data_IF_135446356957
#
_entry.id   IF_135446356957
#
_cell.length_a   1.000
_cell.length_b   1.000
_cell.length_c   1.000
_cell.angle_alpha   90.00
_cell.angle_beta   90.00
_cell.angle_gamma   90.00
#
_symmetry.space_group_name_H-M   'P 1'
#
loop_
_entity.id
_entity.type
_entity.pdbx_description
1 polymer ?
#
# COMPACT_ATOMS: atom_id res chain seq x y z
N UNK A 1 21.71 6.38 -19.77
CA UNK A 1 21.09 7.45 -19.28
C UNK A 1 19.46 7.52 -18.96
N UNK A 2 18.85 6.83 -18.30
CA UNK A 2 17.47 7.20 -18.21
C UNK A 2 17.01 8.48 -18.25
N UNK A 3 16.70 9.44 -18.78
CA UNK A 3 16.39 10.52 -18.07
C UNK A 3 14.81 10.03 -17.38
N UNK A 4 14.98 10.39 -16.07
CA UNK A 4 13.86 10.36 -15.55
C UNK A 4 12.33 11.10 -15.87
N UNK A 5 11.53 10.16 -16.26
CA UNK A 5 10.57 10.79 -16.73
C UNK A 5 9.44 10.95 -16.03
N UNK A 6 9.45 12.71 -15.78
CA UNK A 6 8.44 13.37 -15.53
C UNK A 6 7.16 13.45 -15.78
N UNK A 7 6.24 14.04 -15.46
CA UNK A 7 5.25 14.66 -15.53
C UNK A 7 5.04 15.65 -16.83
N UNK A 8 4.09 15.84 -17.36
CA UNK A 8 4.21 16.36 -19.04
C UNK A 8 4.54 17.79 -18.24
N UNK A 9 5.16 18.56 -18.85
CA UNK A 9 4.79 19.94 -18.89
C UNK A 9 5.71 20.69 -18.04
N UNK A 10 6.24 22.19 -17.59
CA UNK A 10 6.06 22.98 -16.96
C UNK A 10 4.98 23.12 -15.44
N UNK A 11 4.74 22.11 -14.75
CA UNK A 11 3.77 22.18 -13.61
C UNK A 11 3.53 22.99 -12.84
N UNK A 12 4.93 23.90 -12.46
CA UNK A 12 4.68 25.03 -11.54
C UNK A 12 4.82 24.20 -10.30
N UNK A 13 4.87 25.02 -8.96
CA UNK A 13 4.45 25.17 -7.43
C UNK A 13 3.00 23.81 -7.24
N UNK A 14 3.34 22.99 -6.61
CA UNK A 14 2.55 21.55 -6.20
C UNK A 14 2.05 22.06 -4.98
N UNK A 15 0.82 22.81 -3.89
CA UNK A 15 0.44 22.78 -3.13
C UNK A 15 -0.21 21.71 -2.42
N UNK A 16 0.08 20.84 -1.19
CA UNK A 16 -0.65 20.16 -0.79
C UNK A 16 -1.72 20.86 0.53
N UNK A 17 -2.95 20.33 0.67
CA UNK A 17 -3.55 21.09 1.67
C UNK A 17 -3.71 19.76 2.91
N UNK A 18 -2.89 19.89 3.95
CA UNK A 18 -2.77 18.74 4.83
C UNK A 18 -1.85 17.61 4.44
N UNK A 19 -0.98 18.57 4.29
CA UNK A 19 0.78 17.62 4.12
C UNK A 19 1.06 16.79 4.85
N UNK A 20 1.30 17.16 5.85
CA UNK A 20 1.48 16.09 7.27
C UNK A 20 0.64 14.49 7.16
N UNK A 21 -0.60 14.65 6.41
CA UNK A 21 -0.93 13.41 6.46
C UNK A 21 -0.40 12.65 5.52
N UNK A 22 -0.34 11.20 6.50
CA UNK A 22 0.30 9.93 6.18
C UNK A 22 0.25 9.65 4.27
N UNK A 23 -0.82 9.73 3.91
CA UNK A 23 -0.99 9.34 2.30
C UNK A 23 -0.73 10.22 1.59
N UNK A 24 -0.64 12.12 2.37
CA UNK A 24 -0.11 13.21 1.42
C UNK A 24 1.39 13.06 1.63
N UNK A 25 1.81 13.07 2.51
CA UNK A 25 3.32 13.33 2.70
C UNK A 25 4.10 12.25 1.82
N UNK A 26 3.81 11.18 1.53
CA UNK A 26 4.28 10.48 0.68
C UNK A 26 4.51 10.41 -0.67
N UNK A 27 3.33 10.94 -1.00
CA UNK A 27 3.34 11.47 -2.45
C UNK A 27 4.15 12.54 -2.67
N UNK A 28 4.04 13.93 -1.59
CA UNK A 28 4.93 15.08 -1.87
C UNK A 28 6.66 14.73 -1.90
N UNK A 29 6.55 13.60 -0.82
CA UNK A 29 8.08 13.24 -0.85
C UNK A 29 8.79 12.75 -2.13
N UNK A 30 7.82 11.55 -3.01
CA UNK A 30 8.22 11.50 -4.16
C UNK A 30 8.25 12.10 -5.23
N UNK A 31 7.45 13.31 -4.95
CA UNK A 31 7.68 14.07 -6.25
C UNK A 31 8.62 15.62 -6.03
N UNK A 32 8.98 15.37 -4.21
CA UNK A 32 9.99 16.28 -3.95
C UNK A 32 11.55 15.36 -4.80
N UNK A 33 11.63 14.20 -4.97
CA UNK A 33 12.89 13.89 -5.40
C UNK A 33 12.56 13.25 -6.83
N UNK A 34 12.13 13.81 -6.98
CA UNK A 34 11.70 13.85 -8.92
C UNK A 34 12.08 15.28 -9.42
N UNK A 35 12.14 16.06 -8.04
CA UNK A 35 12.82 17.57 -8.42
C UNK A 35 11.38 18.74 -8.91
N UNK A 36 10.45 18.11 -8.32
CA UNK A 36 8.77 19.65 -8.37
C UNK A 36 9.04 20.21 -7.32
N UNK A 37 8.79 21.67 -7.32
CA UNK A 37 8.74 22.21 -6.23
C UNK A 37 7.51 21.82 -5.80
N UNK A 38 7.54 21.75 -4.22
CA UNK A 38 6.26 21.36 -3.41
C UNK A 38 6.16 22.11 -2.14
N UNK A 39 5.14 22.52 -2.11
CA UNK A 39 4.51 23.67 -0.86
C UNK A 39 3.21 22.78 -0.49
N UNK A 40 3.17 22.76 1.03
CA UNK A 40 2.14 22.56 1.58
C UNK A 40 1.98 23.00 3.07
N UNK A 41 0.39 23.06 3.47
CA UNK A 41 -0.17 23.23 4.51
C UNK A 41 -0.38 22.28 5.57
N UNK A 42 -0.19 22.49 6.54
CA UNK A 42 -1.03 21.77 7.92
C UNK A 42 -1.58 22.45 8.99
N UNK A 43 -2.46 22.12 9.88
CA UNK A 43 -2.62 22.64 11.23
C UNK A 43 -1.79 22.18 12.28
N UNK A 44 -0.86 21.82 12.19
CA UNK A 44 0.02 21.72 13.12
C UNK A 44 1.11 21.21 12.29
N UNK A 45 2.63 21.58 12.37
CA UNK A 45 3.98 21.23 12.55
C UNK A 45 4.55 19.52 13.07
N UNK A 46 4.51 18.58 12.37
CA UNK A 46 4.98 17.29 12.87
C UNK A 46 6.20 17.09 12.10
N UNK A 47 7.15 15.99 12.77
CA UNK A 47 7.92 15.58 12.68
C UNK A 47 7.91 15.01 11.28
N UNK A 48 6.66 14.72 10.32
CA UNK A 48 6.68 14.16 8.81
C UNK A 48 6.76 15.96 8.02
N UNK A 49 6.33 16.32 8.92
CA UNK A 49 6.22 17.99 7.88
C UNK A 49 7.89 18.77 8.30
N UNK A 50 8.36 18.68 8.76
CA UNK A 50 9.59 19.24 9.39
C UNK A 50 10.47 18.39 8.75
N UNK A 51 10.39 16.41 8.48
CA UNK A 51 11.46 16.32 7.13
C UNK A 51 10.83 16.51 5.74
N UNK A 52 10.02 16.91 5.49
CA UNK A 52 9.60 17.25 3.97
C UNK A 52 10.24 18.46 4.07
N UNK A 53 10.30 19.90 5.24
CA UNK A 53 11.17 21.25 5.36
C UNK A 53 12.34 20.34 4.65
N UNK A 54 13.52 19.23 5.22
CA UNK A 54 14.29 19.38 5.08
C UNK A 54 14.77 18.58 3.81
N UNK A 55 13.74 18.24 3.09
CA UNK A 55 13.98 17.84 1.91
C UNK A 55 13.57 18.68 0.75
N UNK A 56 13.08 19.91 0.91
CA UNK A 56 12.98 21.23 0.64
C UNK A 56 11.79 21.41 0.37
N UNK A 57 10.58 20.98 1.13
CA UNK A 57 9.28 21.60 0.37
C UNK A 57 9.16 23.01 1.67
N UNK A 58 8.19 23.77 0.92
CA UNK A 58 7.88 25.13 1.65
C UNK A 58 6.66 25.14 2.56
N UNK A 59 7.08 24.68 3.85
CA UNK A 59 5.76 24.84 4.75
C UNK A 59 4.95 25.10 5.35
N UNK A 60 4.10 25.72 5.63
CA UNK A 60 2.77 26.36 6.24
C UNK A 60 2.05 26.18 7.38
N UNK A 61 2.20 26.15 8.15
CA UNK A 61 1.43 26.28 9.84
C UNK A 61 0.11 27.04 9.79
N UNK A 62 -0.95 26.28 9.65
CA UNK A 62 -1.98 26.72 9.93
C UNK A 62 -2.64 26.84 8.31
N UNK A 63 -4.03 26.96 7.94
CA UNK A 63 -4.49 27.07 6.52
C UNK A 63 -5.24 28.12 6.35
N UNK A 64 -4.34 29.00 5.22
CA UNK A 64 -5.34 30.06 4.95
C UNK A 64 -4.49 30.68 3.50
N UNK A 65 -5.88 31.50 2.98
CA UNK A 65 -5.94 31.94 1.56
C UNK A 65 -4.00 32.13 0.58
N UNK A 66 -3.58 32.89 1.70
CA UNK A 66 -2.30 33.55 1.15
C UNK A 66 -0.79 32.33 0.90
N UNK A 67 -1.23 31.07 1.98
CA UNK A 67 -0.44 29.88 1.46
C UNK A 67 -0.39 29.59 -0.06
N UNK A 68 -1.56 29.78 -0.68
CA UNK A 68 -1.37 29.21 -2.38
C UNK A 68 -0.87 30.43 -3.32
N UNK A 69 -0.35 31.40 -2.50
CA UNK A 69 -0.05 32.75 -3.66
C UNK A 69 0.51 31.98 -5.18
N UNK A 70 1.62 31.45 -4.73
CA UNK A 70 2.75 30.91 -6.06
C UNK A 70 2.19 29.09 -6.34
N UNK A 71 1.05 28.92 -5.68
CA UNK A 71 1.05 27.60 -6.33
C UNK A 71 0.42 27.40 -7.43
N UNK A 72 0.35 26.25 -8.87
CA UNK A 72 -0.17 26.17 -10.27
C UNK A 72 -0.91 25.23 -9.52
N UNK A 73 -0.75 23.75 -8.60
CA UNK A 73 -1.72 22.95 -8.73
C UNK A 73 -2.23 22.97 -6.85
N UNK A 74 -3.63 22.19 -6.90
CA UNK A 74 -4.09 22.12 -5.54
C UNK A 74 -3.97 20.81 -5.03
N UNK A 75 -3.48 20.04 -4.44
CA UNK A 75 -3.72 18.52 -4.15
C UNK A 75 -4.17 18.49 -2.78
N UNK A 76 -5.67 17.92 -2.63
CA UNK A 76 -6.22 17.63 -1.42
C UNK A 76 -6.76 16.43 -1.06
N UNK A 77 -6.65 15.69 0.23
CA UNK A 77 -7.22 14.59 0.69
C UNK A 77 -8.53 14.70 0.84
N UNK A 78 -9.35 13.64 1.20
CA UNK A 78 -11.40 13.53 1.43
C UNK A 78 -11.06 13.96 2.68
N UNK A 79 -10.05 14.41 3.59
CA UNK A 79 -10.42 15.24 4.56
C UNK A 79 -10.63 16.41 5.16
N UNK A 80 -10.48 17.00 3.98
CA UNK A 80 -10.12 18.46 3.59
C UNK A 80 -12.17 18.74 2.80
N UNK A 81 -12.37 19.33 4.34
CA UNK A 81 -13.98 20.03 4.18
C UNK A 81 -14.43 21.28 3.29
N UNK A 82 -15.53 21.33 2.79
CA UNK A 82 -15.90 22.44 1.96
C UNK A 82 -15.73 23.77 3.05
N UNK A 83 -15.26 25.05 2.61
CA UNK A 83 -15.35 26.14 3.40
C UNK A 83 -13.86 26.31 3.97
N UNK A 84 -12.77 25.31 3.31
CA UNK A 84 -11.25 25.78 3.55
C UNK A 84 -10.85 26.87 2.78
N UNK A 85 -10.30 27.95 3.69
CA UNK A 85 -9.70 28.51 2.79
C UNK A 85 -8.65 28.68 1.86
N UNK A 86 -8.18 28.08 1.65
CA UNK A 86 -6.70 27.44 0.24
C UNK A 86 -7.42 26.75 -0.98
N UNK A 87 -9.06 26.14 -0.49
CA UNK A 87 -9.52 25.52 -1.82
C UNK A 87 -10.56 26.32 -2.03
N UNK A 88 -11.22 27.78 -1.19
CA UNK A 88 -11.93 28.36 -1.57
C UNK A 88 -11.08 29.66 -2.49
N UNK A 89 -10.02 29.94 -2.17
CA UNK A 89 -8.88 30.73 -2.48
C UNK A 89 -8.39 30.14 -4.07
N UNK A 90 -8.42 29.13 -4.30
CA UNK A 90 -7.41 27.88 -5.28
C UNK A 90 -8.92 28.31 -6.23
N UNK A 91 -10.06 27.90 -5.80
CA UNK A 91 -11.95 27.76 -6.79
C UNK A 91 -11.56 29.48 -7.41
N UNK A 92 -11.75 30.40 -6.46
CA UNK A 92 -11.82 32.06 -7.07
C UNK A 92 -10.44 32.14 -7.95
N UNK A 93 -9.36 31.65 -7.47
CA UNK A 93 -8.14 31.89 -8.67
C UNK A 93 -8.40 30.81 -10.15
N UNK A 94 -9.24 29.85 -10.48
CA UNK A 94 -9.86 28.90 -11.34
C UNK A 94 -8.26 27.82 -11.49
N UNK A 95 -7.59 27.58 -10.34
CA UNK A 95 -6.29 26.48 -10.38
C UNK A 95 -7.03 25.42 -10.42
N UNK A 96 -6.23 24.37 -10.76
CA UNK A 96 -6.71 22.96 -10.70
C UNK A 96 -6.61 22.51 -9.38
N UNK A 97 -7.48 21.82 -8.96
CA UNK A 97 -7.73 21.05 -7.56
C UNK A 97 -7.49 19.54 -7.97
N UNK A 98 -6.70 18.75 -7.28
CA UNK A 98 -6.56 17.13 -8.05
C UNK A 98 -6.91 16.48 -6.43
N UNK A 99 -6.95 15.84 -6.49
CA UNK A 99 -7.31 14.27 -5.25
C UNK A 99 -6.02 13.88 -5.20
N UNK A 100 -5.67 13.27 -4.02
CA UNK A 100 -4.59 12.59 -3.57
C UNK A 100 -4.42 11.68 -4.01
N UNK A 101 -5.43 11.04 -4.79
CA UNK A 101 -5.22 9.60 -5.44
C UNK A 101 -5.40 9.47 -7.07
N UNK A 102 -5.67 10.95 -7.37
CA UNK A 102 -5.59 11.44 -8.56
C UNK A 102 -4.04 11.36 -9.16
N UNK A 103 -2.88 12.20 -8.30
CA UNK A 103 -1.98 12.41 -7.96
C UNK A 103 -0.96 11.48 -8.29
N UNK A 104 -1.69 10.50 -7.30
CA UNK A 104 -0.47 9.36 -6.96
C UNK A 104 -1.04 8.24 -8.66
N UNK A 105 -1.99 8.71 -9.13
CA UNK A 105 -2.47 8.01 -10.36
C UNK A 105 -1.34 8.72 -11.46
N UNK A 106 -1.27 9.81 -11.41
CA UNK A 106 -0.30 10.67 -12.40
C UNK A 106 0.97 9.94 -11.78
N UNK A 107 1.65 10.27 -11.08
CA UNK A 107 3.09 9.40 -10.49
C UNK A 107 3.15 8.27 -10.99
N UNK A 108 2.20 7.47 -10.78
CA UNK A 108 2.14 5.89 -11.06
C UNK A 108 2.12 5.80 -12.58
N UNK A 109 1.71 6.59 -13.83
CA UNK A 109 2.13 6.41 -15.07
C UNK A 109 3.43 6.13 -15.42
N UNK A 110 4.08 7.13 -14.55
CA UNK A 110 5.46 7.07 -14.56
C UNK A 110 6.03 5.56 -14.91
N UNK A 111 5.77 4.76 -14.37
CA UNK A 111 6.72 3.57 -13.52
C UNK A 111 5.19 1.93 -14.26
N UNK A 112 6.34 1.29 -13.90
CA UNK A 112 5.03 -0.32 -13.70
C UNK A 112 4.71 -0.27 -12.32
N UNK A 113 3.50 -0.74 -12.38
CA UNK A 113 2.91 -0.46 -10.49
C UNK A 113 2.36 -1.79 -10.36
N UNK A 114 2.94 -1.59 -8.91
CA UNK A 114 2.04 -2.83 -8.09
C UNK A 114 1.23 -2.20 -7.09
N UNK A 115 0.16 -2.51 -7.18
CA UNK A 115 -1.33 -1.77 -6.26
C UNK A 115 -1.64 -3.18 -5.40
N UNK A 116 -1.93 -2.75 -4.29
CA UNK A 116 -2.58 -3.74 -3.47
C UNK A 116 -3.68 -2.85 -2.51
N UNK A 117 -4.78 -3.38 -2.82
CA UNK A 117 -6.16 -3.04 -2.82
C UNK A 117 -6.42 -4.25 -1.59
N UNK A 118 -7.74 -4.04 -1.05
CA UNK A 118 -8.48 -4.82 -0.38
C UNK A 118 -9.05 -4.19 1.18
N UNK A 119 -9.69 -4.72 1.86
CA UNK A 119 -10.40 -4.25 3.04
C UNK A 119 -9.28 -4.39 4.24
N UNK A 120 -8.66 -5.61 4.27
CA UNK A 120 -7.46 -5.56 5.03
C UNK A 120 -6.15 -5.74 4.38
N UNK A 121 -5.09 -5.86 5.72
CA UNK A 121 -4.22 -6.31 4.94
C UNK A 121 -3.58 -5.32 4.27
N UNK A 122 -3.88 -4.49 3.14
CA UNK A 122 -3.10 -3.27 2.35
C UNK A 122 -1.52 -3.07 2.62
N UNK A 123 -1.49 -2.42 3.72
CA UNK A 123 -0.29 -1.39 4.19
C UNK A 123 0.55 -3.00 4.69
N UNK A 124 0.63 -4.32 4.97
CA UNK A 124 1.24 -4.80 5.34
C UNK A 124 2.34 -5.65 4.29
N UNK A 125 1.10 -5.68 3.09
CA UNK A 125 1.42 -7.15 2.44
C UNK A 125 1.51 -5.61 0.80
N UNK A 126 1.87 -4.60 0.96
CA UNK A 126 2.38 -3.39 0.56
C UNK A 126 3.86 -3.07 0.81
N UNK A 127 4.05 -3.39 1.92
CA UNK A 127 5.14 -3.20 3.02
C UNK A 127 6.67 -4.64 2.38
N UNK A 128 5.36 -6.03 2.64
CA UNK A 128 6.22 -7.04 2.22
C UNK A 128 6.16 -7.15 0.66
N UNK A 129 6.14 -6.71 -0.18
CA UNK A 129 6.02 -6.76 -1.65
C UNK A 129 7.22 -5.71 -1.97
N UNK A 130 7.32 -4.80 -0.95
CA UNK A 130 8.17 -3.85 -1.34
C UNK A 130 10.01 -4.29 -0.69
N UNK A 131 10.06 -4.70 0.49
CA UNK A 131 10.99 -5.56 1.20
C UNK A 131 11.19 -6.66 0.08
N UNK A 132 10.61 -7.17 -0.31
CA UNK A 132 10.70 -8.40 -1.48
C UNK A 132 11.68 -8.42 -2.39
N UNK A 133 10.75 -6.74 -3.25
CA UNK A 133 11.52 -6.22 -4.33
C UNK A 133 13.01 -5.67 -4.25
N UNK A 134 13.32 -5.15 -3.23
CA UNK A 134 14.51 -4.53 -2.55
C UNK A 134 15.28 -6.04 -2.20
N UNK A 135 15.25 -6.81 -1.96
CA UNK A 135 15.72 -8.13 -1.95
C UNK A 135 15.98 -8.72 -3.13
N UNK A 136 15.30 -8.40 -4.13
CA UNK A 136 15.08 -8.88 -5.85
C UNK A 136 15.98 -7.86 -6.62
N UNK A 137 16.56 -6.94 -6.00
CA UNK A 137 17.57 -5.66 -6.59
C UNK A 137 16.34 -4.51 -7.32
N UNK A 138 15.06 -4.86 -7.46
CA UNK A 138 14.33 -3.91 -7.96
C UNK A 138 14.17 -2.29 -8.03
N UNK A 139 14.72 -2.24 -6.78
CA UNK A 139 14.94 -0.71 -6.42
C UNK A 139 13.61 0.09 -6.69
N UNK A 140 11.88 -0.52 -6.01
CA UNK A 140 11.13 0.09 -6.14
C UNK A 140 10.60 1.39 -5.23
N UNK A 141 10.11 2.07 -6.10
CA UNK A 141 9.66 3.37 -5.35
C UNK A 141 8.07 2.71 -4.83
N UNK A 142 8.26 3.29 -3.64
CA UNK A 142 7.27 3.22 -2.24
C UNK A 142 5.96 3.42 -1.90
N UNK A 143 4.67 4.08 -2.15
CA UNK A 143 4.34 4.70 -1.30
C UNK A 143 3.11 3.69 -0.79
N UNK A 144 3.44 3.79 0.39
CA UNK A 144 2.50 3.13 1.34
C UNK A 144 1.39 4.28 2.73
N UNK A 145 0.22 3.56 3.17
CA UNK A 145 -0.40 4.35 3.98
C UNK A 145 0.00 4.18 5.59
N UNK A 146 1.16 3.54 5.73
CA UNK A 146 1.45 3.37 7.25
C UNK A 146 2.97 3.42 7.08
N UNK A 147 3.74 3.67 8.38
CA UNK A 147 5.40 4.05 8.34
C UNK A 147 5.71 2.61 7.80
N UNK A 148 6.71 2.00 7.15
CA UNK A 148 7.51 1.15 7.05
C UNK A 148 8.80 1.18 7.80
N UNK A 149 9.07 -0.20 8.78
CA UNK A 149 10.17 0.15 9.97
C UNK A 149 11.29 0.53 8.96
N UNK A 150 11.65 -0.51 7.87
CA UNK A 150 12.91 -0.12 7.18
C UNK A 150 13.01 1.08 6.85
N UNK A 151 12.27 1.74 6.53
CA UNK A 151 12.51 3.38 5.80
C UNK A 151 12.24 4.45 6.52
N UNK A 152 11.77 4.17 7.74
CA UNK A 152 11.39 5.15 8.56
C UNK A 152 10.25 6.33 8.13
N UNK A 153 9.69 6.36 7.39
CA UNK A 153 8.87 6.68 6.31
C UNK A 153 7.80 6.26 5.83
N UNK A 154 6.42 6.39 5.63
CA UNK A 154 5.42 5.75 4.67
C UNK A 154 5.93 5.83 2.67
N UNK A 155 6.86 6.02 2.48
CA UNK A 155 7.21 6.25 1.00
C UNK A 155 9.34 6.47 1.04
N UNK A 156 9.15 5.45 -0.25
CA UNK A 156 10.77 5.50 -0.49
C UNK A 156 10.99 5.85 -2.11
N UNK A 157 11.66 6.54 -2.36
CA UNK A 157 11.77 7.23 -3.56
C UNK A 157 13.30 5.67 -4.19
N UNK A 158 12.76 5.15 -5.28
CA UNK A 158 13.16 4.16 -5.70
C UNK A 158 14.09 4.42 -7.43
N UNK A 159 15.02 4.14 -7.89
CA UNK A 159 15.50 4.22 -8.95
C UNK A 159 15.38 3.17 -9.97
N UNK A 160 14.60 2.34 -9.14
CA UNK A 160 13.87 1.19 -10.37
C UNK A 160 12.93 1.11 -11.62
N UNK A 161 12.62 0.50 -12.22
CA UNK A 161 11.34 0.67 -12.75
C UNK A 161 10.06 0.44 -12.10
N UNK A 162 9.95 -0.20 -11.10
CA UNK A 162 8.18 -0.36 -10.54
C UNK A 162 8.07 0.50 -9.17
N UNK A 163 6.85 0.47 -9.49
CA UNK A 163 6.37 1.36 -7.99
C UNK A 163 5.15 0.44 -7.41
N UNK A 164 5.87 0.47 -5.94
CA UNK A 164 4.33 -0.52 -5.02
C UNK A 164 3.55 0.52 -4.69
N UNK A 165 2.18 0.18 -4.44
CA UNK A 165 1.38 1.68 -4.14
C UNK A 165 0.34 0.96 -3.27
N UNK A 166 0.48 1.54 -1.43
CA UNK A 166 -1.40 1.02 -1.61
C UNK A 166 -2.52 1.78 -1.77
N UNK A 167 -3.22 0.83 -2.62
CA UNK A 167 -4.74 1.14 -3.26
C UNK A 167 -5.82 1.24 -2.34
N UNK A 168 -5.97 2.42 -1.67
CA UNK A 168 -6.92 2.89 -0.66
C UNK A 168 -8.48 2.98 -1.23
N UNK A 169 -9.15 1.51 -1.23
CA UNK A 169 -10.69 1.85 -1.38
C UNK A 169 -11.75 3.19 -0.81
N UNK A 170 -11.37 3.58 0.54
CA UNK A 170 -12.10 4.26 1.33
C UNK A 170 -13.21 5.75 0.78
N UNK A 171 -12.95 6.19 -1.04
CA UNK A 171 -13.40 7.18 -1.20
C UNK A 171 -13.21 6.85 -2.80
N UNK A 172 -13.26 5.46 -2.98
CA UNK A 172 -13.48 4.69 -4.67
C UNK A 172 -12.58 5.48 -5.69
N UNK A 173 -11.66 5.94 -5.14
CA UNK A 173 -10.75 6.73 -5.98
C UNK A 173 -9.75 5.85 -6.29
N UNK A 174 -9.40 5.09 -5.56
CA UNK A 174 -8.40 3.67 -6.31
C UNK A 174 -8.66 2.83 -7.74
N UNK A 175 -9.98 2.96 -8.14
CA UNK A 175 -10.49 2.55 -9.49
C UNK A 175 -9.39 3.51 -10.41
N UNK A 176 -8.88 4.54 -10.26
CA UNK A 176 -8.55 5.64 -11.31
C UNK A 176 -6.80 5.00 -11.17
N UNK A 177 -6.64 4.42 -10.81
CA UNK A 177 -4.73 3.83 -9.99
C UNK A 177 -5.00 3.13 -11.18
N UNK A 178 -3.42 3.20 -12.29
CA UNK A 178 -3.32 2.42 -13.65
C UNK A 178 -2.04 1.17 -13.07
N UNK A 179 -2.59 0.21 -12.16
CA UNK A 179 -2.28 -1.14 -11.96
C UNK A 179 -1.89 -1.41 -13.24
N UNK A 180 -0.69 -2.40 -13.02
CA UNK A 180 -0.39 -2.98 -14.09
C UNK A 180 -0.06 -4.68 -13.79
N UNK A 181 0.07 -4.30 -11.99
CA UNK A 181 -0.10 -5.95 -10.99
C UNK A 181 -1.23 -5.57 -10.42
N UNK A 182 -2.44 -6.24 -9.98
CA UNK A 182 -3.59 -5.65 -8.97
C UNK A 182 -3.60 -6.86 -7.85
N UNK A 183 -3.16 -6.54 -6.60
CA UNK A 183 -3.39 -7.53 -5.90
C UNK A 183 -4.58 -6.92 -5.01
N UNK A 184 -5.98 -8.15 -4.54
CA UNK A 184 -6.53 -8.07 -3.61
C UNK A 184 -6.55 -9.31 -2.40
N UNK A 185 -6.10 -8.57 -1.38
CA UNK A 185 -6.40 -9.27 -0.17
C UNK A 185 -7.85 -10.32 0.70
N UNK A 186 -8.62 -9.10 0.37
CA UNK A 186 -9.97 -9.47 0.93
C UNK A 186 -11.27 -8.43 0.22
N UNK A 187 -12.33 -7.82 0.95
CA UNK A 187 -13.31 -7.29 0.32
C UNK A 187 -14.55 -7.71 1.45
N UNK A 188 -14.57 -6.57 2.32
CA UNK A 188 -15.70 -6.75 3.86
C UNK A 188 -16.33 -5.20 3.33
N UNK A 189 -17.36 -5.48 4.45
CA UNK A 189 -18.11 -4.25 4.16
C UNK A 189 -17.63 -3.32 4.90
N UNK A 190 -16.71 -2.23 4.30
CA UNK A 190 -16.38 -1.37 5.46
C UNK A 190 -16.38 0.11 4.50
N UNK A 191 -16.82 1.23 4.78
CA UNK A 191 -16.53 2.58 4.33
C UNK A 191 -18.24 2.79 3.33
N UNK A 192 -19.12 2.06 4.17
CA UNK A 192 -20.71 2.03 3.65
C UNK A 192 -21.43 3.81 3.44
N UNK A 193 -20.60 4.54 4.05
CA UNK A 193 -21.02 5.64 4.25
C UNK A 193 -20.41 6.65 2.71
N UNK A 194 -19.93 5.71 1.95
CA UNK A 194 -18.86 6.36 0.36
C UNK A 194 -19.72 5.73 0.02
N UNK A 195 -19.81 4.49 -0.10
CA UNK A 195 -20.26 3.51 -0.94
C UNK A 195 -21.93 2.89 -0.98
N UNK A 196 -22.58 3.37 -0.45
CA UNK A 196 -23.78 3.38 0.34
C UNK A 196 -24.13 1.61 -0.20
N UNK A 197 -24.01 0.72 -0.43
CA UNK A 197 -24.25 -0.42 -0.21
C UNK A 197 -23.03 -1.61 -0.89
N UNK A 198 -23.09 -2.96 -0.37
CA UNK A 198 -21.70 -3.60 -0.29
C UNK A 198 -21.96 -4.15 -2.11
N UNK A 199 -22.65 -4.03 -2.70
CA UNK A 199 -22.48 -4.91 -4.29
C UNK A 199 -21.82 -3.46 -4.88
N UNK A 200 -21.97 -2.29 -4.63
CA UNK A 200 -21.29 -1.09 -4.87
C UNK A 200 -20.18 -1.49 -5.01
N UNK A 201 -19.68 -1.22 -3.61
CA UNK A 201 -17.74 -1.50 -3.30
C UNK A 201 -17.55 -3.17 -4.10
N UNK A 202 -18.15 -4.11 -4.18
CA UNK A 202 -17.59 -5.38 -4.78
C UNK A 202 -17.73 -4.72 -6.65
N UNK A 203 -18.49 -4.55 -6.85
CA UNK A 203 -17.99 -3.78 -8.30
C UNK A 203 -17.22 -2.35 -8.29
N UNK A 204 -16.88 -1.71 -7.39
CA UNK A 204 -15.37 -0.88 -6.92
C UNK A 204 -14.52 -1.98 -7.09
N UNK A 205 -13.96 -3.37 -6.45
CA UNK A 205 -13.30 -3.69 -6.47
C UNK A 205 -13.02 -5.19 -8.03
N UNK A 206 -14.00 -5.27 -8.37
CA UNK A 206 -14.29 -5.50 -10.18
C UNK A 206 -13.98 -4.48 -11.07
N UNK A 207 -13.93 -3.68 -11.27
CA UNK A 207 -13.55 -2.16 -11.79
C UNK A 207 -12.09 -1.79 -11.62
N UNK A 208 -11.87 -2.07 -10.51
CA UNK A 208 -10.14 -1.73 -9.73
C UNK A 208 -9.25 -3.31 -11.03
N UNK A 209 -9.78 -4.61 -10.96
CA UNK A 209 -8.68 -5.18 -11.08
C UNK A 209 -8.76 -5.51 -13.04
N UNK A 210 -10.00 -4.99 -13.23
CA UNK A 210 -11.05 -5.14 -14.58
C UNK A 210 -9.89 -4.02 -15.65
N UNK A 211 -9.15 -3.30 -14.71
CA UNK A 211 -8.29 -1.99 -15.30
C UNK A 211 -7.01 -2.25 -15.92
N UNK A 212 -6.65 -3.00 -15.28
CA UNK A 212 -5.16 -4.13 -15.38
C UNK A 212 -5.33 -3.95 -17.29
N UNK A 213 -3.86 -3.71 -17.91
CA UNK A 213 -3.56 -4.01 -19.05
C UNK A 213 -3.58 -5.33 -19.77
N UNK A 214 -3.78 -5.53 -20.69
CA UNK A 214 -3.59 -7.07 -21.41
C UNK A 214 -2.90 -8.39 -20.56
N UNK A 215 -1.37 -7.29 -20.70
CA UNK A 215 -0.25 -8.28 -19.93
C UNK A 215 -0.20 -7.73 -18.55
N UNK A 216 -0.85 -7.47 -17.99
CA UNK A 216 -0.91 -7.39 -16.30
C UNK A 216 -1.48 -8.70 -15.68
N UNK A 217 -1.48 -8.36 -14.46
CA UNK A 217 -1.87 -9.57 -13.81
C UNK A 217 -2.88 -9.14 -12.85
N UNK A 218 -3.45 -9.66 -12.13
CA UNK A 218 -4.39 -10.35 -10.82
C UNK A 218 -3.74 -11.00 -10.16
N UNK A 219 -3.60 -10.64 -8.92
CA UNK A 219 -3.49 -11.36 -7.44
C UNK A 219 -4.34 -11.66 -6.29
N UNK A 220 -5.22 -12.65 -6.53
CA UNK A 220 -6.44 -12.78 -5.36
C UNK A 220 -6.45 -13.70 -4.76
N UNK A 221 -6.77 -13.47 -2.98
CA UNK A 221 -7.07 -14.33 -2.00
C UNK A 221 -7.90 -15.19 -2.31
N UNK A 222 -7.76 -16.46 -2.46
CA UNK A 222 -9.17 -17.31 -2.32
C UNK A 222 -9.90 -17.67 -1.37
N UNK A 223 -8.80 -17.64 0.11
CA UNK A 223 -9.80 -17.83 0.71
C UNK A 223 -10.94 -16.99 1.61
N UNK A 224 -10.79 -15.63 0.62
CA UNK A 224 -11.80 -15.06 0.91
C UNK A 224 -13.25 -14.95 -0.45
N UNK A 225 -14.62 -15.01 0.56
CA UNK A 225 -15.66 -15.48 -0.56
C UNK A 225 -16.20 -14.71 -1.43
N UNK A 226 -15.85 -13.66 -1.37
CA UNK A 226 -16.04 -12.45 -2.59
C UNK A 226 -14.89 -12.29 -3.19
N UNK A 227 -13.71 -12.16 -2.71
CA UNK A 227 -12.66 -12.34 -3.79
C UNK A 227 -12.56 -13.65 -4.64
N UNK A 228 -13.17 -14.71 -4.26
CA UNK A 228 -12.93 -16.01 -5.10
C UNK A 228 -14.05 -15.52 -6.33
N UNK A 229 -15.75 -15.02 -5.61
CA UNK A 229 -16.62 -14.57 -6.58
C UNK A 229 -16.12 -13.65 -7.49
N UNK A 230 -15.15 -12.68 -7.26
CA UNK A 230 -14.20 -11.70 -8.11
C UNK A 230 -14.07 -12.41 -9.45
N UNK A 231 -12.98 -13.43 -8.50
CA UNK A 231 -12.53 -13.95 -10.24
C UNK A 231 -13.05 -14.86 -10.56
N UNK A 232 -14.40 -15.69 -10.24
CA UNK A 232 -14.88 -16.20 -11.05
C UNK A 232 -15.76 -15.28 -12.37
N UNK A 233 -15.63 -13.38 -11.86
CA UNK A 233 -16.14 -12.91 -13.08
C UNK A 233 -15.20 -12.27 -13.94
N UNK A 234 -14.25 -12.43 -13.53
CA UNK A 234 -12.58 -12.36 -14.54
C UNK A 234 -12.22 -13.08 -15.64
N UNK A 235 -12.87 -13.29 -17.03
CA UNK A 235 -12.58 -13.60 -17.77
C UNK A 235 -11.24 -13.59 -18.86
N UNK A 236 -11.07 -12.47 -19.02
CA UNK A 236 -10.12 -11.57 -19.98
C UNK A 236 -8.67 -10.72 -19.30
N UNK A 237 -8.40 -10.84 -18.11
CA UNK A 237 -7.27 -10.89 -17.06
C UNK A 237 -6.80 -12.09 -16.79
N UNK A 238 -5.63 -12.00 -16.69
CA UNK A 238 -4.65 -13.41 -16.20
C UNK A 238 -4.87 -12.90 -14.92
N UNK A 239 -5.19 -13.91 -14.31
CA UNK A 239 -5.28 -14.23 -12.78
C UNK A 239 -4.30 -15.37 -12.15
N UNK A 240 -3.64 -15.12 -10.84
CA UNK A 240 -2.99 -15.80 -10.57
C UNK A 240 -3.69 -15.85 -8.69
N UNK A 241 -4.21 -17.01 -7.53
CA UNK A 241 -4.75 -17.05 -6.50
C UNK A 241 -3.48 -17.57 -5.86
N UNK A 242 -4.32 -17.04 -4.82
CA UNK A 242 -3.31 -17.02 -3.56
C UNK A 242 -4.04 -17.62 -1.94
N UNK A 243 -3.35 -18.20 -1.24
CA UNK A 243 -4.09 -18.61 0.05
C UNK A 243 -4.24 -19.88 0.77
N UNK A 244 -4.45 -20.64 1.58
CA UNK A 244 -4.88 -21.71 2.47
C UNK A 244 -5.75 -22.82 1.75
N UNK A 245 -6.32 -21.86 0.65
CA UNK A 245 -7.13 -23.08 -0.27
C UNK A 245 -6.60 -23.95 -0.97
N UNK A 246 -6.73 -25.05 -1.02
CA UNK A 246 -5.88 -26.42 -1.79
C UNK A 246 -6.04 -26.06 -3.11
N UNK A 247 -6.68 -24.98 -3.57
CA UNK A 247 -6.60 -25.00 -5.13
C UNK A 247 -6.33 -23.97 -5.74
N UNK A 248 -5.63 -22.75 -4.56
CA UNK A 248 -4.76 -21.49 -4.98
C UNK A 248 -3.70 -22.18 -5.39
N UNK A 249 -3.25 -21.56 -6.80
CA UNK A 249 -2.24 -21.37 -7.14
C UNK A 249 -0.54 -21.44 -6.16
N UNK A 250 -0.91 -19.93 -5.67
CA UNK A 250 -0.01 -20.03 -4.75
C UNK A 250 -0.27 -20.51 -3.16
N UNK A 251 0.17 -21.27 -3.01
CA UNK A 251 -0.60 -22.37 -1.44
C UNK A 251 0.18 -22.36 -0.54
N UNK A 252 -0.03 -22.20 0.73
CA UNK A 252 0.95 -22.36 2.48
C UNK A 252 0.59 -23.74 2.61
N UNK A 253 2.16 -24.43 2.83
CA UNK A 253 2.01 -25.63 3.44
C UNK A 253 2.73 -25.79 4.87
N UNK A 254 2.34 -27.00 5.57
CA UNK A 254 3.31 -27.28 7.09
C UNK A 254 3.19 -25.75 8.12
N UNK A 255 2.12 -25.21 7.76
CA UNK A 255 2.65 -23.56 8.71
C UNK A 255 2.55 -24.31 10.35
N UNK A 256 3.54 -23.72 10.70
CA UNK A 256 3.49 -23.71 12.34
C UNK A 256 4.08 -22.58 12.62
N UNK A 257 3.61 -22.50 14.35
CA UNK A 257 4.99 -21.33 15.12
C UNK A 257 5.18 -21.73 15.82
N UNK A 258 6.60 -21.31 15.93
CA UNK A 258 7.39 -21.18 17.14
C UNK A 258 7.97 -19.79 17.41
N UNK A 259 7.44 -19.10 18.47
CA UNK A 259 8.20 -18.06 19.44
C UNK A 259 7.38 -16.60 18.78
N UNK A 260 6.71 -16.99 18.52
CA UNK A 260 5.86 -15.87 17.30
C UNK A 260 6.52 -15.60 15.69
N UNK A 261 7.20 -16.92 15.27
CA UNK A 261 8.32 -16.95 13.85
C UNK A 261 7.13 -18.10 12.93
N UNK A 262 6.59 -17.75 12.07
CA UNK A 262 5.58 -18.70 11.13
C UNK A 262 6.86 -19.37 10.54
N UNK A 263 6.71 -20.45 10.53
CA UNK A 263 7.11 -21.54 9.65
C UNK A 263 6.71 -22.17 8.56
N UNK A 264 7.11 -22.36 7.77
CA UNK A 264 5.82 -22.91 6.30
C UNK A 264 6.63 -23.06 5.59
N UNK A 265 5.88 -23.78 4.31
CA UNK A 265 6.59 -24.24 2.33
C UNK A 265 5.18 -23.39 1.78
N UNK A 266 5.85 -23.13 0.76
CA UNK A 266 4.78 -22.06 -0.39
C UNK A 266 5.13 -23.72 -1.88
N UNK A 267 3.88 -23.82 -2.33
CA UNK A 267 3.72 -24.65 -2.91
C UNK A 267 3.20 -23.78 -4.54
N UNK A 268 3.20 -23.65 -5.36
CA UNK A 268 3.95 -23.22 -6.66
C UNK A 268 3.14 -23.99 -7.56
N UNK A 269 1.48 -23.99 -8.08
CA UNK A 269 1.24 -25.05 -8.73
C UNK A 269 1.05 -24.76 -9.94
N UNK A 270 0.80 -23.64 -10.52
CA UNK A 270 1.52 -23.76 -11.71
C UNK A 270 3.01 -23.62 -12.33
N UNK A 271 4.04 -24.22 -11.16
CA UNK A 271 5.44 -24.01 -11.96
C UNK A 271 5.74 -25.23 -11.34
N UNK A 272 4.99 -26.16 -10.91
CA UNK A 272 5.31 -27.55 -9.89
C UNK A 272 6.62 -27.42 -9.53
N UNK A 273 6.30 -26.57 -8.49
CA UNK A 273 7.43 -26.13 -8.04
C UNK A 273 7.20 -26.00 -6.49
N UNK A 274 8.32 -26.02 -5.18
CA UNK A 274 7.80 -25.89 -3.89
C UNK A 274 9.04 -24.95 -3.37
N UNK A 275 8.94 -23.68 -2.39
CA UNK A 275 9.96 -22.91 -1.94
C UNK A 275 9.69 -23.40 -0.23
N UNK A 276 10.85 -24.35 -0.01
CA UNK A 276 10.77 -24.92 1.35
C UNK A 276 11.04 -23.89 1.97
N UNK A 277 10.81 -24.56 3.57
CA UNK A 277 11.69 -23.78 4.97
C UNK A 277 11.74 -22.12 4.69
N UNK A 278 10.43 -21.12 4.15
CA UNK A 278 10.08 -20.25 4.68
C UNK A 278 9.95 -20.29 6.23
N UNK A 279 10.54 -18.66 6.42
CA UNK A 279 10.46 -18.23 7.97
C UNK A 279 10.14 -16.43 7.80
N UNK A 280 8.24 -16.19 8.62
CA UNK A 280 8.79 -14.91 8.96
C UNK A 280 8.56 -14.47 10.32
N UNK A 281 8.82 -13.71 10.66
CA UNK A 281 9.04 -12.49 12.41
C UNK A 281 7.50 -12.45 12.75
N UNK A 282 6.46 -13.10 12.05
CA UNK A 282 5.41 -12.04 11.94
C UNK A 282 3.99 -13.48 12.18
N UNK A 283 3.48 -13.46 13.57
CA UNK A 283 2.33 -15.07 14.25
C UNK A 283 1.18 -13.70 12.89
N UNK A 284 0.21 -15.08 12.81
CA UNK A 284 -0.92 -14.77 12.16
C UNK A 284 -0.67 -15.36 10.97
N UNK A 285 -1.78 -16.09 10.63
CA UNK A 285 -2.18 -16.48 9.20
C UNK A 285 -2.43 -15.80 8.42
N UNK A 286 -2.92 -14.52 8.73
CA UNK A 286 -3.81 -13.60 7.74
C UNK A 286 -2.31 -13.01 7.59
N UNK A 287 -0.90 -12.67 8.16
CA UNK A 287 0.42 -12.31 7.75
C UNK A 287 1.02 -13.30 6.87
N UNK A 288 1.05 -14.33 7.31
CA UNK A 288 1.49 -15.52 6.55
C UNK A 288 0.58 -15.42 5.16
N UNK A 289 -0.99 -15.21 4.62
CA UNK A 289 -1.88 -14.89 3.88
C UNK A 289 -1.17 -13.41 2.56
N UNK A 290 -0.68 -12.31 3.44
CA UNK A 290 -0.28 -11.70 3.34
C UNK A 290 1.14 -11.58 2.22
N UNK A 291 1.91 -12.38 3.05
CA UNK A 291 3.38 -12.96 2.59
C UNK A 291 3.03 -13.72 1.09
N UNK A 292 2.26 -14.51 0.85
CA UNK A 292 1.52 -15.55 -0.21
C UNK A 292 1.91 -14.51 -1.16
N UNK A 293 0.67 -13.45 -1.29
CA UNK A 293 0.35 -12.41 -2.09
C UNK A 293 2.18 -11.80 -2.88
N UNK A 294 2.88 -11.16 -2.27
CA UNK A 294 3.86 -10.76 -2.50
C UNK A 294 4.83 -11.96 -2.95
N UNK A 295 4.71 -13.24 -2.97
CA UNK A 295 5.87 -14.03 -3.02
C UNK A 295 5.14 -14.45 -4.53
N UNK A 296 3.80 -14.34 -4.66
CA UNK A 296 3.21 -14.83 -6.55
C UNK A 296 3.67 -13.69 -7.01
N UNK A 297 3.48 -12.13 -6.85
CA UNK A 297 3.95 -11.61 -7.76
C UNK A 297 5.60 -11.49 -7.86
N UNK A 298 6.24 -11.60 -6.61
CA UNK A 298 8.12 -11.85 -7.08
C UNK A 298 8.19 -13.00 -7.80
N UNK A 299 7.80 -14.00 -7.47
CA UNK A 299 8.12 -14.96 -8.63
C UNK A 299 7.65 -14.69 -9.86
N UNK A 300 6.66 -14.33 -10.12
CA UNK A 300 6.28 -13.56 -11.81
C UNK A 300 7.44 -12.37 -12.03
N UNK A 301 8.08 -11.97 -11.19
CA UNK A 301 9.19 -10.35 -12.00
C UNK A 301 10.35 -11.65 -11.65
N UNK A 302 10.48 -12.84 -11.18
CA UNK A 302 11.82 -14.02 -11.57
C UNK A 302 12.45 -14.20 -10.57
N UNK A 303 12.46 -13.51 -9.05
CA UNK A 303 13.23 -13.81 -8.48
C UNK A 303 13.14 -15.15 -8.07
N UNK A 304 14.47 -15.50 -7.47
CA UNK A 304 14.49 -17.12 -6.72
C UNK A 304 14.01 -17.18 -5.59
N UNK A 305 13.82 -18.89 -5.26
CA UNK A 305 13.50 -19.45 -4.32
C UNK A 305 14.19 -18.61 -2.69
N UNK A 306 15.57 -18.38 -3.27
CA UNK A 306 16.58 -18.20 -2.49
C UNK A 306 16.49 -16.59 -2.12
N UNK A 307 16.12 -16.03 -2.90
CA UNK A 307 15.74 -14.68 -2.50
C UNK A 307 14.62 -13.82 -1.82
N UNK A 308 13.83 -14.72 -2.09
CA UNK A 308 12.10 -14.37 -1.46
C UNK A 308 12.32 -15.13 -0.37
N UNK A 309 13.24 -16.14 0.66
CA UNK A 309 13.12 -16.77 1.51
C UNK A 309 13.92 -16.04 2.35
N UNK A 310 15.19 -15.85 1.79
CA UNK A 310 16.34 -14.71 2.64
C UNK A 310 15.08 -13.17 3.00
N UNK A 311 14.56 -12.97 1.70
CA UNK A 311 13.55 -11.47 2.22
C UNK A 311 12.45 -11.79 3.36
N UNK A 312 11.82 -12.94 3.20
CA UNK A 312 10.52 -13.65 4.01
C UNK A 312 11.39 -13.49 5.72
N UNK A 313 12.26 -13.94 5.56
CA UNK A 313 12.89 -14.10 7.26
C UNK A 313 13.67 -13.31 7.91
N UNK A 314 13.76 -12.21 6.36
CA UNK A 314 14.54 -11.02 7.03
C UNK A 314 13.42 -9.35 7.31
N UNK A 315 12.26 -9.99 7.10
CA UNK A 315 11.05 -8.66 7.23
C UNK A 315 10.97 -8.27 8.66
N UNK A 316 10.64 -6.67 8.14
CA UNK A 316 11.26 -5.67 9.59
C UNK A 316 10.01 -5.56 10.59
N UNK A 317 8.62 -6.03 9.19
CA UNK A 317 7.51 -6.03 9.71
C UNK A 317 6.81 -4.00 9.91
N UNK A 318 5.76 -4.31 9.94
CA UNK A 318 5.18 -2.55 9.79
C UNK A 318 4.76 -1.61 11.37
N UNK A 319 5.05 -0.58 11.24
CA UNK A 319 4.55 0.37 12.95
C UNK A 319 3.25 0.00 13.02
N UNK A 320 2.91 -0.61 14.31
CA UNK A 320 1.40 -0.63 15.30
C UNK A 320 0.82 -1.61 14.26
N UNK A 321 1.70 -2.94 13.76
CA UNK A 321 1.52 -4.35 12.94
C UNK A 321 1.44 -5.32 13.65
N UNK A 322 0.86 -5.67 14.99
CA UNK A 322 1.40 -6.48 16.11
C UNK A 322 2.89 -6.06 16.30
N UNK A 323 3.10 -4.90 16.69
CA UNK A 323 4.74 -4.12 17.31
C UNK A 323 4.77 -4.53 18.58
N UNK A 324 5.56 -5.32 19.28
CA UNK A 324 6.20 -5.32 20.50
C UNK A 324 6.96 -4.28 20.53
N UNK A 325 5.70 -3.49 21.89
CA UNK A 325 6.49 -2.47 22.63
C UNK A 325 7.13 -2.41 23.50
N UNK A 326 7.34 -3.56 24.25
CA UNK A 326 7.66 -3.77 25.54
C UNK A 326 7.31 -4.65 26.06
N UNK A 327 8.36 -5.66 27.64
CA UNK A 327 8.17 -6.38 28.36
C UNK A 327 8.15 -5.87 29.81
N UNK A 328 6.85 -5.93 30.30
CA UNK A 328 6.88 -5.18 31.80
C UNK A 328 6.74 -6.33 32.77
N UNK A 329 7.49 -6.95 33.95
CA UNK A 329 7.13 -8.23 34.45
C UNK A 329 7.10 -9.38 34.12
N UNK A 330 7.30 -9.28 33.20
CA UNK A 330 7.19 -10.84 31.69
C UNK A 330 6.16 -10.42 30.99
N UNK A 331 5.54 -9.45 30.88
CA UNK A 331 3.84 -9.05 30.50
C UNK A 331 4.49 -8.60 29.19
N UNK A 332 4.04 -9.22 27.64
CA UNK A 332 4.73 -8.60 26.73
C UNK A 332 3.26 -7.90 26.15
N UNK A 333 3.86 -6.45 25.81
CA UNK A 333 3.08 -5.65 25.47
C UNK A 333 3.18 -5.18 23.81
N UNK A 334 1.97 -5.33 23.13
CA UNK A 334 1.77 -5.18 21.80
C UNK A 334 1.03 -4.12 21.76
N UNK A 335 1.47 -3.57 20.37
CA UNK A 335 0.73 -2.32 19.94
C UNK A 335 0.01 -2.83 18.17
N UNK A 336 -0.75 -3.02 17.87
CA UNK A 336 -2.12 -3.30 17.05
C UNK A 336 -2.73 -1.77 16.79
N UNK A 337 -2.72 -1.73 15.25
CA UNK A 337 -4.11 -0.55 14.65
C UNK A 337 -5.49 -1.43 14.28
N UNK A 338 -5.81 -2.35 14.46
CA UNK A 338 -6.66 -3.46 14.65
C UNK A 338 -8.05 -2.51 15.15
N UNK A 339 -8.76 -2.06 14.44
CA UNK A 339 -10.01 -1.34 14.73
C UNK A 339 -11.33 -2.26 14.25
N UNK A 340 -11.41 -3.19 13.25
CA UNK A 340 -12.69 -3.74 12.45
C UNK A 340 -12.83 -4.84 13.42
N UNK A 341 -13.89 -5.24 13.47
CA UNK A 341 -13.70 -6.71 13.96
C UNK A 341 -13.07 -8.02 13.64
N UNK A 342 -12.96 -8.08 12.23
CA UNK A 342 -12.12 -9.09 11.72
C UNK A 342 -11.00 -8.84 12.20
N UNK A 343 -10.14 -7.83 12.56
CA UNK A 343 -8.88 -7.03 12.48
C UNK A 343 -8.54 -7.72 13.89
N UNK A 344 -9.30 -7.17 14.87
CA UNK A 344 -9.19 -7.51 16.33
C UNK A 344 -8.80 -9.03 16.64
N UNK A 345 -9.72 -9.82 16.09
CA UNK A 345 -10.24 -11.02 16.04
C UNK A 345 -8.82 -11.78 15.63
N UNK A 346 -8.12 -11.30 14.50
CA UNK A 346 -6.99 -12.03 13.97
C UNK A 346 -5.69 -11.84 14.67
N UNK A 347 -5.84 -10.05 15.06
CA UNK A 347 -4.45 -9.79 16.51
C UNK A 347 -4.46 -11.14 17.53
N UNK A 348 -5.75 -11.01 17.82
CA UNK A 348 -5.92 -11.87 18.88
C UNK A 348 -5.23 -13.75 18.96
N UNK A 349 -6.12 -13.74 17.77
CA UNK A 349 -5.20 -15.23 17.29
C UNK A 349 -3.77 -15.19 16.98
N UNK A 350 -3.22 -14.32 16.41
CA UNK A 350 -1.45 -14.08 16.16
C UNK A 350 -1.16 -13.75 17.84
N UNK A 351 -1.97 -13.47 19.12
CA UNK A 351 -1.22 -12.92 20.29
C UNK A 351 -1.13 -14.83 20.94
N UNK A 352 -2.07 -15.36 20.46
CA UNK A 352 -1.92 -16.81 20.81
C UNK A 352 -1.24 -17.55 20.66
N UNK A 353 -0.78 -17.54 18.83
CA UNK A 353 0.32 -17.80 18.41
C UNK A 353 1.70 -17.77 19.32
N UNK A 354 1.50 -16.45 19.73
CA UNK A 354 2.99 -16.00 19.83
C UNK A 354 3.11 -16.45 21.13
N UNK A 355 2.33 -16.42 21.98
CA UNK A 355 2.94 -17.30 23.05
C UNK A 355 2.82 -18.81 23.81
N UNK A 356 2.79 -19.66 22.39
CA UNK A 356 2.64 -20.35 22.42
C UNK A 356 4.31 -20.85 21.82
#
# INVERSE_FOLDING_TARGET
>A
MNAATKLPGDVGPIHFVGIGGIGMSGIAEVLLNHGYVVQGSDQKTTKITDRLAEHGALIFEGQAAENIKDAAVIVISSAIKPGNPELDAARARGLPIVRRAEMLAELMRLKSNIAVAGTHGKTTTTTMMAELMVAGNFDPTVVNGGIIHAYGSNARMGQGEWMVVEADESDGTFNRLPATIAIVTNIDPEHMEHWGDFDTLRQGFLNFVSNIPFYGMAVCCTDHPEVQALVGKLTDRRVVTYGFNSQADVRVLNLTYKGGVAHFDIALQTEDEMIEGCTLPMPGDHNVSNALAAVAVARHLGMTQDEIRGALANFGGVNRRFTKVGVVDGVTIIDDYAHHPVEILAALKAARQSSE
#
